data_IF_233626053236
#
_entry.id   IF_233626053236
#
_cell.length_a   1.000
_cell.length_b   1.000
_cell.length_c   1.000
_cell.angle_alpha   90.00
_cell.angle_beta   90.00
_cell.angle_gamma   90.00
#
_symmetry.space_group_name_H-M   'P 1'
#
loop_
_entity.id
_entity.type
_entity.pdbx_description
1 polymer ?
#
# COMPACT_ATOMS: atom_id res chain seq x y z
N UNK A 1 6.93 -0.23 8.63
CA UNK A 1 5.95 -0.83 7.93
C UNK A 1 5.47 -0.19 6.70
N UNK A 2 5.79 -0.96 5.69
CA UNK A 2 5.22 -0.08 4.35
C UNK A 2 3.81 -0.24 3.71
N UNK A 3 2.62 0.06 4.83
CA UNK A 3 0.94 0.10 4.56
C UNK A 3 0.85 1.39 3.79
N UNK A 4 0.21 1.91 2.87
CA UNK A 4 -0.31 2.17 1.75
C UNK A 4 -1.26 4.12 2.67
N UNK A 5 -2.05 3.96 2.61
CA UNK A 5 -2.75 5.00 3.02
C UNK A 5 -4.58 5.01 3.49
N UNK A 6 -4.56 6.09 4.02
CA UNK A 6 -6.05 5.77 4.72
C UNK A 6 -7.18 5.49 3.54
N UNK A 7 -8.29 4.55 4.03
CA UNK A 7 -9.03 4.03 3.25
C UNK A 7 -10.20 5.15 2.62
N UNK A 8 -9.82 6.07 2.86
CA UNK A 8 -10.95 7.35 2.18
C UNK A 8 -9.78 8.59 1.12
N UNK A 9 -8.66 7.95 1.20
CA UNK A 9 -7.98 8.26 -0.02
C UNK A 9 -8.30 8.02 -1.50
N UNK A 10 -8.77 8.86 -2.13
CA UNK A 10 -9.36 8.10 -3.93
C UNK A 10 -8.14 7.95 -4.90
N UNK A 11 -8.97 7.07 -5.13
CA UNK A 11 -7.67 5.96 -6.59
C UNK A 11 -8.26 6.03 -7.63
N UNK A 12 -7.43 6.68 -8.69
CA UNK A 12 -7.75 7.09 -10.25
C UNK A 12 -7.96 5.58 -10.65
N UNK A 13 -9.43 5.04 -11.38
CA UNK A 13 -9.63 4.46 -12.07
C UNK A 13 -9.28 4.40 -13.58
N UNK A 14 -9.35 3.31 -14.66
CA UNK A 14 -8.98 3.64 -16.00
C UNK A 14 -10.11 4.26 -16.62
N UNK A 15 -11.10 4.14 -16.29
CA UNK A 15 -12.54 5.27 -16.76
C UNK A 15 -12.38 6.13 -16.73
N UNK A 16 -11.33 6.86 -16.13
CA UNK A 16 -11.60 8.23 -15.41
C UNK A 16 -12.13 8.70 -14.03
N UNK A 17 -12.85 7.67 -14.12
CA UNK A 17 -13.46 7.71 -12.30
C UNK A 17 -12.57 7.90 -11.12
N UNK A 18 -12.83 8.13 -10.00
CA UNK A 18 -12.19 8.06 -8.91
C UNK A 18 -13.29 7.17 -7.93
N UNK A 19 -12.31 6.20 -7.23
CA UNK A 19 -12.93 5.40 -5.92
C UNK A 19 -12.42 5.36 -4.74
N UNK A 20 -12.50 5.61 -3.23
CA UNK A 20 -11.91 5.90 -2.37
C UNK A 20 -11.19 4.02 -2.30
N UNK A 21 -10.38 3.98 -1.65
CA UNK A 21 -9.22 2.84 -1.25
C UNK A 21 -9.87 1.97 -1.03
N UNK A 22 -10.65 2.25 0.43
CA UNK A 22 -11.41 1.47 0.58
C UNK A 22 -12.60 0.62 0.03
N UNK A 23 -13.00 1.31 -0.92
CA UNK A 23 -14.13 0.65 -1.71
C UNK A 23 -13.63 -0.06 -3.03
N UNK A 24 -11.99 -0.09 -2.97
CA UNK A 24 -11.43 -1.05 -4.14
C UNK A 24 -11.67 -2.30 -4.03
N UNK A 25 -11.90 -3.33 -4.93
CA UNK A 25 -11.90 -4.59 -5.04
C UNK A 25 -11.56 -5.53 -5.98
N UNK A 26 -10.35 -6.51 -5.62
CA UNK A 26 -9.70 -7.26 -6.78
C UNK A 26 -10.67 -7.46 -7.65
N UNK A 27 -10.43 -6.74 -9.03
CA UNK A 27 -10.95 -6.77 -10.70
C UNK A 27 -11.42 -5.37 -11.06
N UNK A 28 -10.60 -4.79 -9.82
CA UNK A 28 -10.62 -3.19 -10.93
C UNK A 28 -9.93 -2.79 -11.25
N UNK A 29 -9.75 -2.26 -12.28
CA UNK A 29 -8.99 -1.39 -13.20
C UNK A 29 -8.20 0.24 -12.86
N UNK A 30 -7.41 0.23 -12.63
CA UNK A 30 -6.88 1.31 -12.20
C UNK A 30 -6.06 2.19 -13.44
N UNK A 31 -6.11 3.27 -13.32
CA UNK A 31 -5.77 4.19 -14.15
C UNK A 31 -3.71 4.06 -13.41
N UNK A 32 -3.19 4.28 -15.09
CA UNK A 32 -1.66 4.04 -14.78
C UNK A 32 -1.34 5.25 -15.31
N UNK A 33 -0.14 5.87 -15.56
CA UNK A 33 0.24 6.97 -16.49
C UNK A 33 0.02 7.00 -18.04
N UNK A 34 -0.08 7.95 -18.66
CA UNK A 34 -0.45 8.59 -19.71
C UNK A 34 0.58 7.09 -20.97
N UNK A 35 -0.17 6.60 -21.96
CA UNK A 35 0.60 5.21 -22.66
C UNK A 35 0.74 4.04 -21.85
N UNK A 36 0.49 3.70 -20.51
CA UNK A 36 0.61 2.76 -19.77
C UNK A 36 -0.74 2.01 -19.95
N UNK A 37 -0.90 0.35 -20.11
CA UNK A 37 -2.26 -0.19 -20.14
C UNK A 37 -2.82 0.47 -18.60
N UNK A 38 -3.64 -0.11 -18.31
CA UNK A 38 -4.64 -0.04 -16.88
C UNK A 38 -4.35 -1.10 -15.89
N UNK A 39 -4.14 -0.90 -15.05
CA UNK A 39 -3.36 -2.58 -13.75
C UNK A 39 -4.68 -2.50 -13.30
N UNK A 40 -5.10 -3.75 -13.25
CA UNK A 40 -6.08 -4.84 -12.45
C UNK A 40 -5.42 -5.49 -11.23
N UNK A 41 -6.70 -5.01 -10.12
CA UNK A 41 -6.23 -4.91 -8.80
C UNK A 41 -6.28 -6.56 -8.61
N UNK A 42 -5.43 -7.42 -8.18
CA UNK A 42 -5.32 -8.74 -7.51
C UNK A 42 -6.15 -9.26 -6.36
N UNK A 43 -5.07 -8.42 -5.22
CA UNK A 43 -5.68 -8.23 -3.92
C UNK A 43 -5.88 -7.11 -3.44
N UNK A 44 -6.53 -6.55 -2.64
CA UNK A 44 -7.01 -5.45 -1.43
C UNK A 44 -6.39 -6.45 0.06
N UNK A 45 -5.32 -5.42 0.88
CA UNK A 45 -4.89 -5.99 1.89
C UNK A 45 -4.94 -4.74 2.87
N UNK A 46 -6.17 -5.21 3.89
CA UNK A 46 -6.57 -4.35 4.60
C UNK A 46 -5.84 -4.72 6.18
N UNK A 47 -4.98 -3.27 7.06
CA UNK A 47 -4.10 -3.90 8.06
C UNK A 47 -5.04 -2.80 9.11
N UNK A 48 -5.74 -3.58 9.93
CA UNK A 48 -6.13 -2.78 11.16
C UNK A 48 -5.01 -2.60 12.36
N UNK A 49 -5.73 -1.04 12.55
CA UNK A 49 -4.33 -0.37 13.50
C UNK A 49 -5.27 -0.48 14.94
N UNK A 50 -4.08 -1.05 15.79
CA UNK A 50 -4.54 -0.77 17.26
C UNK A 50 -4.76 0.08 17.64
N UNK A 51 -5.64 0.10 18.59
CA UNK A 51 -6.56 1.40 19.26
C UNK A 51 -7.21 2.31 17.79
N UNK A 52 -7.51 1.80 16.85
CA UNK A 52 -7.63 2.76 15.81
C UNK A 52 -7.06 4.02 15.41
N UNK A 53 -5.62 4.32 15.69
CA UNK A 53 -5.31 5.47 15.57
C UNK A 53 -3.71 4.92 14.66
N UNK A 54 -3.51 5.56 13.77
CA UNK A 54 -2.59 6.46 13.19
C UNK A 54 -1.60 6.89 12.49
N UNK A 55 -0.27 7.26 12.36
CA UNK A 55 0.47 8.40 12.35
C UNK A 55 0.81 8.49 10.90
N UNK A 56 0.55 9.17 10.16
CA UNK A 56 0.01 9.33 9.12
C UNK A 56 0.38 10.86 8.23
N UNK A 57 1.23 10.77 7.29
CA UNK A 57 1.67 11.97 6.75
C UNK A 57 1.00 12.56 5.76
N UNK A 58 0.03 13.67 5.74
CA UNK A 58 -0.57 14.90 4.65
C UNK A 58 0.75 15.46 3.76
N UNK A 59 0.53 14.67 2.28
CA UNK A 59 1.27 15.17 1.25
C UNK A 59 1.26 16.60 0.46
N UNK A 60 2.07 17.36 0.44
CA UNK A 60 2.27 18.52 -0.08
C UNK A 60 1.00 18.72 -1.27
N UNK A 61 0.05 19.68 -1.47
CA UNK A 61 -0.77 19.75 -2.24
C UNK A 61 -1.98 18.77 -2.95
N UNK A 62 -2.21 18.08 -1.56
CA UNK A 62 -3.25 16.63 -1.69
C UNK A 62 -3.79 16.29 -0.62
N UNK A 63 -4.72 15.53 -0.72
CA UNK A 63 -5.75 15.02 0.69
C UNK A 63 -5.31 14.05 0.68
N UNK A 64 -3.88 12.91 0.09
CA UNK A 64 -3.64 12.19 0.23
C UNK A 64 -2.54 11.90 1.52
N UNK A 65 -2.96 10.98 2.62
CA UNK A 65 -2.89 10.50 3.85
C UNK A 65 -1.75 9.12 3.66
N UNK A 66 -0.63 9.07 3.75
CA UNK A 66 -0.12 7.99 3.44
C UNK A 66 1.16 7.65 5.23
N UNK A 67 1.67 6.39 5.04
CA UNK A 67 2.38 6.28 6.02
C UNK A 67 3.86 6.89 6.51
N UNK A 68 4.28 7.09 7.26
CA UNK A 68 5.81 7.60 7.14
C UNK A 68 6.95 7.39 5.67
N UNK A 69 6.70 6.08 5.72
CA UNK A 69 7.77 5.13 4.85
C UNK A 69 7.23 4.37 3.77
N UNK A 70 5.68 4.30 3.28
CA UNK A 70 5.77 4.28 1.95
C UNK A 70 6.00 4.81 1.06
N UNK A 71 6.65 4.73 0.04
CA UNK A 71 7.26 5.23 -1.19
C UNK A 71 5.95 5.93 -2.13
N UNK A 72 6.32 7.12 -2.60
CA UNK A 72 5.50 7.83 -3.06
C UNK A 72 6.10 8.57 -4.08
N UNK A 73 5.49 9.05 -5.00
CA UNK A 73 6.30 9.72 -6.44
C UNK A 73 5.55 10.68 -6.96
N UNK A 74 5.77 11.90 -7.08
CA UNK A 74 4.67 12.91 -8.38
C UNK A 74 6.04 13.65 -8.88
N UNK A 75 5.71 13.43 -10.33
CA UNK A 75 7.15 13.75 -11.05
C UNK A 75 8.37 12.58 -11.18
N UNK A 76 9.64 12.37 -10.82
CA UNK A 76 10.62 11.40 -11.76
C UNK A 76 11.63 10.58 -10.47
N UNK A 77 11.05 11.51 -8.89
CA UNK A 77 12.00 10.76 -8.25
C UNK A 77 11.14 10.10 -6.96
N UNK A 78 11.24 8.95 -6.49
CA UNK A 78 10.71 8.17 -5.45
C UNK A 78 10.62 8.92 -3.76
N UNK A 79 10.08 9.42 -3.19
CA UNK A 79 10.81 10.12 -1.81
C UNK A 79 9.54 9.25 -1.10
N UNK A 80 10.15 8.55 0.66
CA UNK A 80 9.28 8.72 1.49
C UNK A 80 8.84 9.92 2.15
N UNK A 81 7.03 9.67 2.24
CA UNK A 81 5.98 10.61 2.84
C UNK A 81 6.57 11.51 3.81
N UNK A 82 7.38 10.95 4.90
CA UNK A 82 8.22 11.81 5.94
C UNK A 82 8.80 13.01 5.54
N UNK A 83 9.75 12.49 4.70
CA UNK A 83 10.80 13.58 3.96
C UNK A 83 9.94 15.19 3.42
N UNK A 84 8.86 14.85 3.01
CA UNK A 84 8.13 15.42 1.95
C UNK A 84 6.56 16.63 2.58
N UNK A 85 6.53 15.57 4.04
CA UNK A 85 4.87 16.12 4.13
C UNK A 85 4.89 16.28 5.61
N UNK A 86 3.95 16.23 6.03
CA UNK A 86 3.99 16.89 7.71
C UNK A 86 2.83 15.67 8.36
N UNK A 87 3.26 14.95 8.83
CA UNK A 87 3.01 13.63 9.81
C UNK A 87 1.72 14.40 11.18
N UNK A 88 0.89 13.82 11.30
CA UNK A 88 -0.35 13.83 11.84
C UNK A 88 -1.21 12.10 12.52
N UNK A 89 -0.85 12.51 13.73
CA UNK A 89 -1.87 11.71 14.32
C UNK A 89 -3.49 11.72 14.47
N UNK A 90 -3.79 10.49 14.10
CA UNK A 90 -5.11 10.68 13.44
C UNK A 90 -6.17 9.13 13.63
N UNK A 91 -7.44 10.02 14.09
CA UNK A 91 -8.26 7.97 13.98
C UNK A 91 -8.35 7.78 12.35
N UNK A 92 -7.66 6.17 12.56
CA UNK A 92 -7.58 5.47 11.42
C UNK A 92 -7.92 3.86 11.72
N UNK A 93 -9.04 3.52 11.63
CA UNK A 93 -9.41 1.54 11.56
C UNK A 93 -8.34 1.04 10.90
N UNK A 94 -8.21 1.42 9.96
CA UNK A 94 -7.33 0.85 9.01
C UNK A 94 -6.91 1.63 7.92
N UNK A 95 -5.28 1.09 7.53
CA UNK A 95 -4.50 1.49 6.03
C UNK A 95 -4.79 0.25 4.91
N UNK A 96 -4.39 0.60 4.29
CA UNK A 96 -4.63 -0.31 2.54
C UNK A 96 -3.51 -0.47 1.84
N UNK A 97 -3.41 -1.80 1.31
CA UNK A 97 -2.24 -1.63 0.44
C UNK A 97 -2.91 -2.53 -0.95
N UNK A 98 -2.24 -2.30 -2.37
CA UNK A 98 -2.84 -2.65 -3.21
C UNK A 98 -1.56 -4.02 -3.66
N UNK A 99 -2.40 -5.26 -4.22
CA UNK A 99 -1.21 -5.95 -5.02
C UNK A 99 -2.01 -6.28 -6.38
N UNK A 100 -1.41 -5.47 -7.61
CA UNK A 100 -1.49 -5.74 -8.92
C UNK A 100 -0.97 -6.56 -9.73
N UNK A 101 -1.95 -7.25 -10.62
CA UNK A 101 -1.78 -8.32 -11.34
C UNK A 101 -0.65 -8.05 -12.02
N UNK A 102 -0.39 -6.35 -12.73
CA UNK A 102 0.05 -6.21 -14.09
C UNK A 102 0.90 -4.53 -13.98
N UNK A 103 1.03 -4.54 -12.64
CA UNK A 103 1.34 -2.90 -12.21
C UNK A 103 2.19 -3.06 -11.10
N UNK A 104 3.17 -1.82 -10.87
CA UNK A 104 4.03 -1.81 -9.92
C UNK A 104 3.50 0.01 -8.91
N UNK A 105 2.26 0.81 -9.68
CA UNK A 105 1.86 1.69 -8.70
C UNK A 105 0.61 1.69 -9.03
N UNK A 106 -0.10 2.67 -7.85
CA UNK A 106 -1.67 3.07 -8.26
C UNK A 106 -1.56 4.69 -8.13
N UNK A 107 -2.22 5.27 -8.58
CA UNK A 107 -2.32 6.69 -8.81
C UNK A 107 -3.52 7.17 -7.34
N UNK A 108 -2.92 7.83 -6.37
CA UNK A 108 -4.18 8.09 -5.35
C UNK A 108 -3.29 9.68 -5.42
N UNK A 109 -4.65 10.20 -5.25
CA UNK A 109 -4.97 12.02 -4.72
C UNK A 109 -3.83 12.26 -6.10
N UNK A 110 -3.33 12.28 -7.04
CA UNK A 110 -2.13 12.58 -8.14
C UNK A 110 -0.80 12.28 -7.83
N UNK A 111 -0.72 11.46 -7.01
CA UNK A 111 0.28 10.59 -6.66
C UNK A 111 0.78 9.37 -7.15
N UNK A 112 1.89 8.86 -7.09
CA UNK A 112 2.18 7.60 -7.49
C UNK A 112 2.67 6.62 -6.28
N UNK A 113 1.38 5.86 -5.75
CA UNK A 113 2.28 4.86 -4.64
C UNK A 113 2.07 3.84 -5.01
N UNK A 114 3.78 3.31 -4.73
CA UNK A 114 3.68 2.04 -4.57
C UNK A 114 2.96 1.01 -4.21
N UNK A 115 2.70 -0.45 -4.85
CA UNK A 115 1.50 -1.26 -4.34
C UNK A 115 2.71 -3.02 -3.75
N UNK A 116 2.17 -3.72 -3.61
CA UNK A 116 3.06 -5.09 -3.25
C UNK A 116 3.34 -5.57 -4.45
N UNK A 117 4.29 -6.27 -4.40
CA UNK A 117 5.22 -6.96 -5.22
C UNK A 117 5.69 -6.41 -6.40
N UNK A 118 5.63 -4.59 -6.19
CA UNK A 118 5.97 -4.31 -7.35
C UNK A 118 7.44 -3.90 -8.46
N UNK A 119 8.76 -5.48 -7.87
CA UNK A 119 9.63 -5.46 -8.27
C UNK A 119 10.52 -4.05 -8.96
N UNK A 120 10.30 -2.71 -8.02
CA UNK A 120 11.42 -1.54 -8.32
C UNK A 120 11.98 -2.06 -7.36
N UNK A 121 13.89 -1.02 -7.67
CA UNK A 121 14.86 -1.30 -7.40
C UNK A 121 15.05 0.09 -6.78
N UNK A 122 16.33 0.55 -5.85
CA UNK A 122 16.49 2.15 -5.62
C UNK A 122 16.79 1.94 -4.43
N UNK A 123 17.09 3.00 -3.52
CA UNK A 123 17.40 3.42 -2.16
C UNK A 123 16.28 3.71 -1.44
N UNK A 124 14.75 4.27 -1.55
CA UNK A 124 13.46 4.89 -1.63
C UNK A 124 12.79 3.56 -1.90
N UNK A 125 12.49 3.49 -2.70
CA UNK A 125 11.58 2.28 -3.28
C UNK A 125 11.76 0.68 -3.18
N UNK A 126 12.66 0.79 -3.57
CA UNK A 126 13.08 -1.05 -2.78
C UNK A 126 13.35 -1.47 -1.81
N UNK A 127 12.36 -2.72 -1.50
CA UNK A 127 12.15 -3.13 -0.81
C UNK A 127 11.96 -4.92 -1.08
N UNK A 128 13.26 -5.81 -0.14
CA UNK A 128 13.51 -6.92 -0.35
C UNK A 128 12.32 -7.81 0.14
N UNK A 129 11.39 -7.27 1.03
CA UNK A 129 9.80 -8.35 0.77
C UNK A 129 8.66 -7.69 0.42
N UNK A 130 8.28 -6.34 0.50
CA UNK A 130 7.06 -5.83 0.13
C UNK A 130 7.06 -5.34 -1.20
N UNK A 131 8.56 -5.58 -1.73
CA UNK A 131 8.54 -5.48 -2.87
C UNK A 131 8.68 -5.99 -4.29
N UNK A 132 8.93 -7.92 -3.82
CA UNK A 132 9.00 -8.82 -4.49
C UNK A 132 7.56 -9.98 -3.93
N UNK A 133 8.06 -11.25 -4.52
CA UNK A 133 7.03 -12.14 -4.32
C UNK A 133 6.93 -12.81 -2.79
N UNK A 134 7.76 -12.55 -2.10
CA UNK A 134 7.70 -12.90 -1.01
C UNK A 134 6.23 -12.81 0.26
N UNK A 135 5.98 -11.28 -0.03
CA UNK A 135 5.29 -10.87 0.57
C UNK A 135 3.69 -11.67 -0.32
N UNK A 136 3.59 -12.26 -1.55
CA UNK A 136 2.34 -12.27 -2.13
C UNK A 136 2.43 -14.24 -1.86
N UNK A 137 3.54 -14.65 -1.47
CA UNK A 137 3.70 -15.88 -0.76
C UNK A 137 3.09 -15.95 0.72
N UNK A 138 3.08 -14.96 1.59
CA UNK A 138 2.33 -14.99 2.60
C UNK A 138 1.40 -14.81 2.57
N UNK A 139 0.70 -13.76 1.86
CA UNK A 139 -0.73 -13.61 1.96
C UNK A 139 -1.85 -14.63 1.14
N UNK A 140 -0.88 -15.51 -0.10
CA UNK A 140 -1.54 -16.38 -0.35
C UNK A 140 -1.76 -18.18 0.62
N UNK A 141 -1.56 -17.63 1.81
CA UNK A 141 -1.84 -18.38 3.24
C UNK A 141 -2.68 -17.67 3.69
N UNK A 142 -3.10 -16.51 3.83
CA UNK A 142 -4.20 -16.24 4.83
C UNK A 142 -5.55 -16.48 4.48
N UNK A 143 -6.45 -16.28 5.31
CA UNK A 143 -8.06 -16.01 4.90
C UNK A 143 -8.45 -14.20 3.81
N UNK A 144 -9.22 -15.11 3.02
CA UNK A 144 -9.63 -13.75 2.29
C UNK A 144 -8.79 -13.86 0.77
N UNK A 145 -7.62 -14.46 0.80
CA UNK A 145 -6.64 -14.43 0.08
C UNK A 145 -7.52 -14.99 -1.50
N UNK A 146 -8.55 -15.98 -1.65
CA UNK A 146 -9.01 -16.39 -2.70
C UNK A 146 -10.34 -15.71 -3.07
N UNK A 147 -10.63 -14.50 -2.44
CA UNK A 147 -11.76 -13.78 -2.58
C UNK A 147 -10.98 -11.88 -3.24
N UNK A 148 -9.33 -12.29 -2.83
CA UNK A 148 -9.07 -11.22 -3.02
C UNK A 148 -8.79 -10.14 -2.04
N UNK A 149 -9.42 -10.18 -0.88
CA UNK A 149 -9.37 -9.20 -0.13
C UNK A 149 -8.97 -10.02 1.33
N UNK A 150 -7.88 -9.62 1.84
CA UNK A 150 -6.87 -10.29 3.37
C UNK A 150 -7.26 -9.06 3.89
N UNK A 151 -7.42 -9.22 5.31
CA UNK A 151 -6.96 -8.85 6.75
C UNK A 151 -5.93 -9.03 7.34
N UNK A 152 -5.19 -7.59 7.56
CA UNK A 152 -4.17 -8.56 8.75
C UNK A 152 -4.75 -7.46 9.74
N UNK A 153 -5.03 -8.34 10.89
CA UNK A 153 -5.36 -8.08 12.46
C UNK A 153 -4.00 -8.50 13.09
N UNK A 154 -3.83 -7.27 13.74
CA UNK A 154 -2.78 -7.20 14.75
C UNK A 154 -2.48 -8.32 16.20
N UNK A 155 -3.45 -8.49 16.12
CA UNK A 155 -3.35 -9.46 17.10
C UNK A 155 -3.82 -11.17 16.66
N UNK A 156 -4.03 -11.30 15.06
CA UNK A 156 -3.75 -12.45 14.44
C UNK A 156 -2.19 -12.51 13.14
N UNK A 157 -1.58 -11.82 13.14
CA UNK A 157 -0.79 -11.72 12.34
C UNK A 157 0.60 -11.12 12.63
N UNK A 158 1.49 -11.71 12.95
CA UNK A 158 2.99 -11.39 13.45
C UNK A 158 3.54 -11.01 12.37
N UNK A 159 4.09 -9.74 12.07
CA UNK A 159 5.14 -9.15 11.51
C UNK A 159 6.35 -9.23 11.58
N UNK A 160 7.34 -10.33 11.11
CA UNK A 160 8.60 -11.09 11.23
C UNK A 160 9.39 -9.86 10.53
N UNK A 161 10.75 -8.97 11.67
CA UNK A 161 11.78 -8.18 11.25
C UNK A 161 12.95 -8.30 11.12
N UNK A 162 13.55 -8.17 10.46
CA UNK A 162 15.33 -8.29 10.69
C UNK A 162 15.86 -7.17 11.86
N UNK A 163 16.55 -8.31 12.37
CA UNK A 163 17.07 -7.72 13.77
C UNK A 163 18.17 -6.44 13.32
N UNK A 164 18.51 -6.50 12.36
CA UNK A 164 19.77 -5.52 11.93
C UNK A 164 19.06 -3.90 11.72
N UNK A 165 18.01 -4.19 10.62
CA UNK A 165 17.47 -3.28 9.95
C UNK A 165 16.42 -2.83 10.24
N UNK A 166 15.50 -3.49 11.23
CA UNK A 166 14.27 -3.71 11.67
C UNK A 166 12.96 -3.48 10.36
N UNK A 167 13.59 -3.60 8.94
CA UNK A 167 12.58 -4.05 8.01
C UNK A 167 11.76 -5.32 8.31
N UNK A 168 10.48 -5.19 7.21
CA UNK A 168 9.96 -6.81 6.96
C UNK A 168 10.69 -7.28 6.57
N UNK A 169 10.58 -8.87 6.83
CA UNK A 169 10.75 -9.70 6.09
C UNK A 169 9.64 -10.92 6.06
N UNK A 170 8.77 -10.81 6.82
CA UNK A 170 7.74 -11.72 6.82
C UNK A 170 6.11 -11.79 7.19
N UNK A 171 5.31 -12.33 6.86
CA UNK A 171 4.17 -12.26 7.78
C UNK A 171 3.67 -13.36 8.10
N UNK A 172 3.34 -13.95 9.07
CA UNK A 172 2.80 -15.36 9.59
C UNK A 172 1.76 -15.06 10.35
N UNK A 173 0.82 -16.22 9.93
CA UNK A 173 -0.53 -15.90 11.10
C UNK A 173 -0.46 -16.31 13.00
N UNK A 174 -0.77 -16.08 13.56
CA UNK A 174 -0.65 -16.10 15.20
C UNK A 174 -1.55 -17.58 15.04
N UNK A 175 -0.34 -18.75 15.31
CA UNK A 175 -1.64 -20.03 15.53
C UNK A 175 -2.24 -19.56 17.95
#
# INVERSE_FOLDING_TARGET
MCITSQGDSKVAMADGTYKKLKDIHAGDLLATRKGQPASRVQCVVKSVQTDGIADLVKLPGSNLMATPWHPVRKGKQWVFPIDVGTTKRVSCDAVYNLLLKDGRYAVMEGWDCVTLAHGLTGDVVGHSYYGSQAVVHDLMKMDGWSNGFVVLHPDSVVTGRDPSTGRVISLVTAN
#
